data_IF_739971321954
#
_entry.id   IF_739971321954
#
_cell.length_a   1.000
_cell.length_b   1.000
_cell.length_c   1.000
_cell.angle_alpha   90.00
_cell.angle_beta   90.00
_cell.angle_gamma   90.00
#
_symmetry.space_group_name_H-M   'P 1'
#
loop_
_entity.id
_entity.type
_entity.pdbx_description
1 polymer ?
#
# COMPACT_ATOMS: atom_id res chain seq x y z
N UNK A 1 -25.10 20.47 -29.20
CA UNK A 1 -26.13 21.48 -27.97
C UNK A 1 -25.99 20.11 -27.17
N UNK A 2 -25.53 20.46 -26.05
CA UNK A 2 -24.87 19.80 -24.73
C UNK A 2 -24.99 18.69 -23.55
N UNK A 3 -24.41 17.07 -24.44
CA UNK A 3 -24.88 16.32 -23.77
C UNK A 3 -23.91 16.42 -22.94
N UNK A 4 -24.15 17.12 -21.40
CA UNK A 4 -23.21 17.46 -19.85
C UNK A 4 -23.92 15.88 -19.59
N UNK A 5 -23.19 14.79 -19.47
CA UNK A 5 -23.04 14.13 -18.79
C UNK A 5 -22.77 13.53 -17.30
N UNK A 6 -23.57 13.82 -16.58
CA UNK A 6 -24.10 14.25 -15.36
C UNK A 6 -22.40 13.03 -14.72
N UNK A 7 -21.79 13.63 -14.71
CA UNK A 7 -20.47 13.23 -13.77
C UNK A 7 -21.05 13.07 -12.42
N UNK A 8 -20.99 11.78 -11.80
CA UNK A 8 -21.79 11.20 -10.19
C UNK A 8 -20.51 11.99 -9.67
N UNK A 9 -21.08 12.73 -8.87
CA UNK A 9 -20.58 13.96 -8.16
C UNK A 9 -20.08 12.44 -6.81
N UNK A 10 -18.80 11.97 -7.05
CA UNK A 10 -18.60 11.49 -5.85
C UNK A 10 -17.85 11.87 -4.60
N UNK A 11 -18.87 12.11 -3.67
CA UNK A 11 -18.82 13.31 -2.53
C UNK A 11 -16.81 12.62 -2.23
N UNK A 12 -16.15 13.61 -2.50
CA UNK A 12 -14.72 14.21 -2.22
C UNK A 12 -15.05 13.47 -0.51
N UNK A 13 -13.97 12.56 -0.64
CA UNK A 13 -13.68 11.68 1.02
C UNK A 13 -13.15 12.77 2.09
N UNK A 14 -13.68 12.63 3.18
CA UNK A 14 -13.72 13.25 4.32
C UNK A 14 -12.22 13.17 4.57
N UNK A 15 -10.99 14.48 5.43
CA UNK A 15 -10.26 14.11 6.00
C UNK A 15 -9.89 13.01 7.30
N UNK A 16 -11.26 12.76 8.01
CA UNK A 16 -11.17 11.58 8.17
C UNK A 16 -11.32 10.23 7.48
N UNK A 17 -12.07 10.50 6.58
CA UNK A 17 -12.10 8.85 5.66
C UNK A 17 -10.17 8.91 5.48
N UNK A 18 -9.49 9.94 4.45
CA UNK A 18 -8.32 10.23 3.91
C UNK A 18 -7.80 9.23 5.34
N UNK A 19 -7.30 9.99 6.44
CA UNK A 19 -6.56 9.15 7.56
C UNK A 19 -6.76 7.74 7.53
N UNK A 20 -8.02 7.23 7.68
CA UNK A 20 -8.33 6.31 7.64
C UNK A 20 -8.14 4.91 6.72
N UNK A 21 -8.13 5.52 5.42
CA UNK A 21 -7.71 4.86 4.36
C UNK A 21 -5.84 4.80 4.00
N UNK A 22 -5.67 5.72 4.90
CA UNK A 22 -3.76 5.64 5.39
C UNK A 22 -3.58 4.96 6.35
N UNK A 23 -4.26 4.59 7.20
CA UNK A 23 -4.33 3.92 8.12
C UNK A 23 -4.10 1.80 7.47
N UNK A 24 -5.23 2.04 6.93
CA UNK A 24 -5.18 0.41 6.53
C UNK A 24 -3.56 0.50 5.09
N UNK A 25 -3.61 1.24 4.80
CA UNK A 25 -2.73 1.36 3.56
C UNK A 25 -0.90 1.25 4.58
N UNK A 26 -0.99 1.68 6.05
CA UNK A 26 0.04 0.74 6.48
C UNK A 26 -0.60 -0.39 7.07
N UNK A 27 -1.13 -0.93 7.25
CA UNK A 27 -1.33 -2.58 7.69
C UNK A 27 -0.90 -3.32 6.61
N UNK A 28 -1.42 -2.71 4.70
CA UNK A 28 -1.40 -3.55 3.76
C UNK A 28 -0.18 -3.56 3.89
N UNK A 29 0.83 -2.23 3.78
CA UNK A 29 2.27 -2.30 3.63
C UNK A 29 2.81 -3.55 4.34
N UNK A 30 2.42 -3.56 6.13
CA UNK A 30 2.87 -4.08 6.99
C UNK A 30 3.07 -5.73 5.99
N UNK A 31 1.59 -6.07 5.68
CA UNK A 31 1.49 -7.27 4.91
C UNK A 31 2.09 -7.90 4.30
N UNK A 32 2.43 -6.68 3.42
CA UNK A 32 3.51 -6.87 1.70
C UNK A 32 5.02 -7.33 1.71
N UNK A 33 5.48 -6.28 2.83
CA UNK A 33 6.76 -6.28 3.28
C UNK A 33 6.83 -7.69 4.46
N UNK A 34 6.29 -8.59 4.72
CA UNK A 34 6.28 -9.71 5.95
C UNK A 34 6.55 -11.00 4.90
N UNK A 35 7.02 -11.59 5.21
CA UNK A 35 6.56 -13.37 4.83
C UNK A 35 5.44 -13.38 3.96
N UNK A 36 5.17 -14.05 2.69
CA UNK A 36 3.83 -13.91 1.95
C UNK A 36 2.80 -14.65 3.00
N UNK A 37 2.11 -14.63 2.68
CA UNK A 37 0.94 -15.77 3.70
C UNK A 37 -0.31 -15.93 2.55
N UNK A 38 -0.70 -17.21 3.34
CA UNK A 38 -1.95 -17.72 2.07
C UNK A 38 -3.26 -17.08 2.05
N UNK A 39 -3.82 -16.38 2.93
CA UNK A 39 -4.40 -15.56 2.61
C UNK A 39 -4.52 -13.82 2.29
N UNK A 40 -2.93 -13.26 1.95
CA UNK A 40 -2.77 -12.56 0.90
C UNK A 40 -2.80 -13.28 -0.83
N UNK A 41 -2.08 -14.05 -1.01
CA UNK A 41 -1.96 -14.97 -1.85
C UNK A 41 -3.43 -15.40 -2.69
N UNK A 42 -4.46 -15.47 -1.86
CA UNK A 42 -5.91 -15.65 -1.93
C UNK A 42 -6.62 -14.02 -2.80
N UNK A 43 -6.62 -13.59 -1.74
CA UNK A 43 -7.00 -12.23 -2.51
C UNK A 43 -6.48 -11.54 -3.81
N UNK A 44 -5.15 -11.74 -4.08
CA UNK A 44 -4.32 -11.43 -5.15
C UNK A 44 -5.39 -12.74 -6.43
N UNK A 45 -5.60 -14.38 -6.20
CA UNK A 45 -6.09 -15.08 -7.07
C UNK A 45 -7.14 -14.73 -7.47
N UNK A 46 -8.08 -14.11 -6.83
CA UNK A 46 -9.49 -13.67 -7.06
C UNK A 46 -9.71 -12.27 -7.00
N UNK A 47 -8.49 -11.50 -7.21
CA UNK A 47 -8.40 -9.89 -7.32
C UNK A 47 -8.85 -8.71 -6.42
N UNK A 48 -9.50 -9.49 -5.36
CA UNK A 48 -10.11 -8.22 -4.44
C UNK A 48 -8.42 -7.53 -3.95
N UNK A 49 -7.60 -8.20 -4.18
CA UNK A 49 -6.27 -7.40 -3.53
C UNK A 49 -5.99 -5.78 -4.40
N UNK A 50 -6.47 -5.87 -6.13
CA UNK A 50 -6.48 -4.77 -6.41
C UNK A 50 -7.74 -3.61 -6.23
N UNK A 51 -8.31 -4.18 -6.12
CA UNK A 51 -9.86 -3.01 -5.33
C UNK A 51 -9.55 -2.74 -4.20
N UNK A 52 -9.03 -3.46 -3.18
CA UNK A 52 -8.37 -3.16 -1.91
C UNK A 52 -7.33 -2.20 -1.95
N UNK A 53 -6.07 -2.38 -2.76
CA UNK A 53 -5.26 -1.07 -2.99
C UNK A 53 -5.93 0.21 -3.87
N UNK A 54 -7.00 0.14 -5.00
CA UNK A 54 -6.79 0.81 -5.41
C UNK A 54 -8.32 1.73 -4.30
N UNK A 55 -8.99 1.54 -3.38
CA UNK A 55 -9.62 2.31 -2.73
C UNK A 55 -8.96 2.83 -1.74
N UNK A 56 -7.26 2.35 -1.12
CA UNK A 56 -6.75 3.63 -0.15
C UNK A 56 -6.41 4.42 -0.92
N UNK A 57 -5.93 4.51 -1.67
CA UNK A 57 -5.48 5.81 -2.69
C UNK A 57 -6.62 6.50 -3.56
N UNK A 58 -8.37 5.83 -3.31
CA UNK A 58 -8.70 6.84 -4.33
C UNK A 58 -9.22 8.09 -3.63
N UNK A 59 -9.16 8.57 -1.97
CA UNK A 59 -9.15 9.81 -1.51
C UNK A 59 -8.06 11.06 -2.35
N UNK A 60 -7.34 10.39 -3.40
CA UNK A 60 -5.96 11.54 -4.30
C UNK A 60 -6.64 11.48 -5.39
N UNK A 61 -8.11 11.33 -5.92
CA UNK A 61 -9.03 11.20 -7.28
C UNK A 61 -7.68 10.65 -8.75
N UNK A 62 -7.07 11.54 -9.85
CA UNK A 62 -6.98 11.65 -10.55
C UNK A 62 -5.05 11.58 -10.24
N UNK A 63 -4.88 12.00 -8.49
CA UNK A 63 -3.73 11.50 -8.67
C UNK A 63 -3.24 10.27 -7.84
N UNK A 64 -4.29 9.02 -7.29
CA UNK A 64 -4.54 7.98 -7.18
C UNK A 64 -2.79 6.83 -8.11
N UNK A 65 -1.95 6.39 -7.71
CA UNK A 65 -1.04 6.04 -7.91
C UNK A 65 -0.91 4.79 -8.23
N UNK A 66 -2.30 3.57 -7.31
CA UNK A 66 -2.33 2.36 -7.46
C UNK A 66 -3.07 1.90 -8.60
N UNK A 67 -3.69 2.66 -9.35
CA UNK A 67 -4.07 2.31 -10.67
C UNK A 67 -3.21 1.87 -11.94
N UNK A 68 -1.90 2.35 -11.98
CA UNK A 68 -0.87 2.27 -12.73
C UNK A 68 -0.61 0.34 -12.67
N UNK A 69 -0.89 0.42 -11.56
CA UNK A 69 -0.12 -1.24 -11.40
C UNK A 69 -1.34 -2.45 -11.88
N UNK A 70 -2.72 -1.95 -12.36
CA UNK A 70 -3.84 -2.55 -12.56
C UNK A 70 -3.43 -3.87 -13.66
N UNK A 71 -2.82 -3.01 -14.35
CA UNK A 71 -2.52 -4.09 -15.90
C UNK A 71 -1.11 -5.48 -15.35
N UNK A 72 -0.51 -5.30 -14.47
CA UNK A 72 0.23 -6.33 -14.24
C UNK A 72 -0.30 -7.06 -12.85
N UNK A 73 -1.49 -6.45 -11.84
CA UNK A 73 -2.31 -7.57 -11.47
C UNK A 73 -2.96 -8.73 -12.46
N UNK A 74 -3.94 -8.11 -13.29
CA UNK A 74 -4.34 -8.84 -14.22
C UNK A 74 -4.05 -10.11 -14.68
N UNK A 75 -2.72 -9.76 -15.16
CA UNK A 75 -1.40 -10.38 -15.64
C UNK A 75 -1.11 -11.97 -14.47
N UNK A 76 -1.06 -11.32 -13.45
CA UNK A 76 -1.22 -12.09 -12.06
C UNK A 76 -1.80 -12.88 -11.45
N UNK A 77 -2.99 -12.82 -11.44
CA UNK A 77 -4.30 -13.21 -11.37
C UNK A 77 -4.44 -14.15 -12.44
N UNK A 78 -4.67 -13.88 -13.67
CA UNK A 78 -4.68 -14.95 -14.93
C UNK A 78 -3.77 -15.87 -14.80
N UNK A 79 -2.31 -15.99 -14.55
CA UNK A 79 -1.30 -16.53 -14.68
C UNK A 79 -1.73 -17.90 -13.08
N UNK A 80 -1.96 -17.38 -11.92
CA UNK A 80 -1.76 -17.58 -11.01
C UNK A 80 -3.39 -18.86 -10.80
N UNK A 81 -4.40 -18.71 -12.17
CA UNK A 81 -5.43 -19.96 -12.26
C UNK A 81 -4.62 -20.90 -12.48
N UNK A 82 -3.52 -21.30 -13.32
CA UNK A 82 -2.68 -22.26 -13.60
C UNK A 82 -1.72 -22.69 -12.68
N UNK A 83 -1.39 -22.20 -11.68
CA UNK A 83 -1.05 -22.99 -10.67
C UNK A 83 -1.67 -23.27 -9.19
N UNK A 84 -1.45 -24.04 -8.66
CA UNK A 84 -1.82 -24.00 -6.81
C UNK A 84 -1.46 -23.09 -6.00
N UNK A 85 -2.28 -23.05 -5.49
CA UNK A 85 -2.18 -22.00 -4.42
C UNK A 85 -0.65 -21.98 -3.33
N UNK A 86 -1.09 -23.34 -3.05
CA UNK A 86 0.28 -23.79 -2.30
C UNK A 86 1.82 -23.55 -2.94
N UNK A 87 1.65 -24.03 -4.67
CA UNK A 87 2.69 -23.98 -5.56
C UNK A 87 3.33 -22.42 -5.47
N UNK A 88 2.58 -21.19 -5.45
CA UNK A 88 2.83 -20.03 -5.81
C UNK A 88 3.44 -19.68 -4.57
N UNK A 89 2.29 -19.91 -3.57
CA UNK A 89 2.91 -18.96 -2.16
C UNK A 89 4.35 -19.97 -1.64
N UNK A 90 4.52 -21.51 -1.94
CA UNK A 90 6.08 -22.12 -2.05
C UNK A 90 7.11 -20.81 -2.62
N UNK A 91 6.75 -20.95 -3.98
CA UNK A 91 7.37 -20.12 -4.30
C UNK A 91 7.50 -18.55 -4.27
N UNK A 92 6.74 -17.70 -4.07
CA UNK A 92 6.74 -16.33 -3.05
C UNK A 92 7.92 -16.36 -2.21
N UNK A 93 7.43 -17.16 -0.86
CA UNK A 93 8.19 -17.44 0.21
C UNK A 93 9.77 -18.03 0.09
N UNK A 94 10.48 -18.96 -0.94
CA UNK A 94 11.42 -19.08 -1.39
C UNK A 94 12.11 -17.63 -2.06
N UNK A 95 11.61 -17.41 -3.16
CA UNK A 95 12.18 -15.54 -3.36
C UNK A 95 12.28 -14.80 -2.35
N UNK A 96 11.01 -14.46 -1.15
CA UNK A 96 11.31 -13.57 -0.08
C UNK A 96 12.68 -14.16 0.84
N UNK A 97 12.59 -14.75 0.99
CA UNK A 97 13.62 -15.63 1.84
C UNK A 97 15.44 -15.83 0.86
N UNK A 98 15.31 -15.84 0.02
CA UNK A 98 16.38 -15.79 -0.89
C UNK A 98 16.86 -14.28 -0.73
N UNK A 99 15.99 -13.12 -1.13
CA UNK A 99 16.13 -11.71 -1.00
C UNK A 99 16.64 -11.17 0.18
N UNK A 100 15.93 -11.59 1.02
CA UNK A 100 15.77 -11.12 2.29
C UNK A 100 16.11 -12.51 3.68
N UNK A 101 17.79 -12.75 3.65
CA UNK A 101 17.67 -14.01 4.46
C UNK A 101 17.90 -13.74 5.71
N UNK A 102 18.02 -12.34 6.13
CA UNK A 102 18.02 -12.20 7.60
C UNK A 102 16.81 -11.47 7.93
N UNK A 103 15.70 -11.35 7.32
CA UNK A 103 14.36 -10.75 7.60
C UNK A 103 15.14 -9.34 6.60
N UNK A 104 13.85 -8.61 6.66
CA UNK A 104 13.87 -7.44 6.09
C UNK A 104 14.57 -5.90 6.82
N UNK A 105 14.71 -6.15 7.60
CA UNK A 105 15.17 -4.99 8.48
C UNK A 105 14.41 -3.88 9.05
N UNK A 106 13.14 -4.29 8.25
CA UNK A 106 11.85 -3.31 9.30
C UNK A 106 11.33 -3.66 10.27
N UNK A 107 11.08 -2.77 11.17
CA UNK A 107 10.48 -3.32 12.25
C UNK A 107 8.93 -3.65 12.06
N UNK A 108 8.27 -4.16 12.18
CA UNK A 108 6.53 -4.49 12.28
C UNK A 108 5.62 -3.57 13.03
N UNK A 109 6.69 -3.11 14.53
CA UNK A 109 5.75 -2.82 15.44
C UNK A 109 5.79 -1.29 15.05
N UNK A 110 6.67 -0.71 14.30
CA UNK A 110 6.72 0.46 13.51
C UNK A 110 5.44 0.85 12.35
N UNK A 111 5.06 0.01 11.39
CA UNK A 111 3.77 0.28 10.72
C UNK A 111 2.43 0.33 11.82
N UNK A 112 2.56 -0.49 12.44
CA UNK A 112 1.20 -0.51 13.19
C UNK A 112 1.04 0.61 14.57
N UNK A 113 2.01 1.54 14.49
CA UNK A 113 1.72 2.47 15.45
C UNK A 113 1.76 3.53 14.29
N UNK A 114 2.28 3.22 12.98
CA UNK A 114 1.98 4.37 11.62
C UNK A 114 0.42 4.43 11.59
N UNK A 115 -0.24 3.02 11.21
CA UNK A 115 -1.41 3.14 11.42
C UNK A 115 -2.81 3.42 12.89
N UNK A 116 -1.87 3.39 14.42
CA UNK A 116 -2.63 3.71 15.11
C UNK A 116 -2.39 5.56 15.06
N UNK A 117 -1.42 5.91 14.46
CA UNK A 117 -1.55 7.42 14.36
C UNK A 117 -2.28 7.82 13.62
N UNK A 118 -2.48 7.26 12.32
CA UNK A 118 -3.87 7.53 11.20
C UNK A 118 -4.81 7.46 11.67
N UNK A 119 -5.36 6.26 12.63
CA UNK A 119 -6.34 6.40 13.44
C UNK A 119 -7.02 7.83 14.08
N UNK A 120 -5.79 7.95 15.18
CA UNK A 120 -5.74 9.24 15.63
C UNK A 120 -6.36 10.46 15.23
N UNK A 121 -5.77 10.60 14.08
CA UNK A 121 -5.55 11.78 13.39
C UNK A 121 -7.41 12.11 12.78
N UNK A 122 -7.54 10.39 12.08
CA UNK A 122 -9.27 10.16 11.88
C UNK A 122 -10.09 10.56 12.66
N UNK A 123 -9.75 10.15 13.48
CA UNK A 123 -10.99 10.73 15.08
C UNK A 123 -10.24 12.19 15.31
N UNK A 124 -9.57 12.65 14.98
CA UNK A 124 -9.53 14.27 15.32
C UNK A 124 -9.94 14.60 14.72
N UNK A 125 -10.11 14.52 13.49
CA UNK A 125 -10.87 15.26 12.14
C UNK A 125 -12.91 14.94 12.09
N UNK A 126 -12.76 13.87 12.61
CA UNK A 126 -14.36 13.26 12.88
C UNK A 126 -14.84 14.15 14.05
N UNK A 127 -14.09 14.32 15.52
CA UNK A 127 -14.58 15.13 16.75
C UNK A 127 -14.49 16.76 16.03
N UNK A 128 -14.10 16.97 14.79
CA UNK A 128 -14.13 18.70 14.47
C UNK A 128 -12.72 19.25 15.56
N UNK A 129 -11.86 19.18 15.96
CA UNK A 129 -10.61 19.05 16.51
C UNK A 129 -9.55 19.46 15.40
N UNK A 130 -9.47 20.13 14.86
CA UNK A 130 -8.76 20.46 13.44
C UNK A 130 -7.13 20.94 13.37
N UNK A 131 -7.00 21.56 15.07
CA UNK A 131 -5.10 21.72 15.07
C UNK A 131 -4.68 20.48 15.58
N UNK A 132 -5.25 19.97 16.09
CA UNK A 132 -4.65 19.09 16.47
C UNK A 132 -4.39 17.70 15.96
N UNK A 133 -5.57 17.23 14.56
CA UNK A 133 -5.48 16.40 13.47
C UNK A 133 -4.38 16.72 12.53
N UNK A 134 -3.94 18.30 12.41
CA UNK A 134 -2.88 18.89 11.81
C UNK A 134 -1.66 18.64 12.79
N UNK A 135 -1.67 18.68 13.60
CA UNK A 135 -0.43 18.26 14.66
C UNK A 135 -0.09 16.81 14.37
N UNK A 136 -0.96 15.94 14.25
CA UNK A 136 -0.69 14.50 14.80
C UNK A 136 -0.09 14.14 12.80
N UNK A 137 -0.73 15.00 12.31
CA UNK A 137 -0.20 14.42 10.33
C UNK A 137 1.12 14.90 10.19
N UNK A 138 1.41 16.25 11.10
CA UNK A 138 3.06 16.56 10.61
C UNK A 138 3.64 15.44 11.69
N UNK A 139 3.56 15.12 12.87
CA UNK A 139 4.60 14.46 13.61
C UNK A 139 4.55 13.12 13.34
N UNK A 140 3.37 12.57 11.98
CA UNK A 140 3.44 11.20 11.53
C UNK A 140 4.77 11.23 10.46
N UNK A 141 4.54 12.87 9.49
CA UNK A 141 5.47 12.92 8.54
C UNK A 141 6.93 12.81 9.05
N UNK A 142 6.85 13.45 10.56
CA UNK A 142 8.36 13.69 11.08
C UNK A 142 8.89 12.29 11.34
N UNK A 143 8.08 11.43 11.85
CA UNK A 143 8.49 10.26 12.30
C UNK A 143 8.71 8.83 11.27
N UNK A 144 8.35 9.47 9.76
CA UNK A 144 8.80 8.78 8.62
C UNK A 144 10.35 8.72 8.44
N UNK A 145 10.30 10.40 8.18
CA UNK A 145 11.73 10.74 7.81
C UNK A 145 13.20 9.46 8.08
N UNK A 146 13.57 9.43 9.24
CA UNK A 146 14.18 7.85 9.96
C UNK A 146 14.24 6.83 9.27
N UNK A 147 12.71 6.13 9.27
CA UNK A 147 12.65 4.93 8.49
C UNK A 147 12.51 4.81 6.75
N UNK A 148 12.49 6.29 5.77
CA UNK A 148 12.08 6.44 4.60
C UNK A 148 13.29 5.73 3.64
N UNK A 149 14.35 5.98 4.06
CA UNK A 149 15.64 5.35 3.53
C UNK A 149 15.34 3.78 3.21
N UNK A 150 15.52 3.39 4.63
CA UNK A 150 15.59 1.90 4.64
C UNK A 150 14.08 0.79 4.03
N UNK A 151 13.11 1.92 4.02
CA UNK A 151 11.86 1.66 3.19
C UNK A 151 11.66 1.76 1.63
N UNK A 152 12.72 2.63 1.27
CA UNK A 152 12.73 2.48 -0.13
C UNK A 152 13.31 2.02 -0.68
N UNK A 153 14.91 1.12 0.27
CA UNK A 153 15.84 0.20 -0.12
C UNK A 153 14.82 -1.11 0.09
N UNK A 154 14.13 -1.40 0.58
CA UNK A 154 13.04 -2.70 0.39
C UNK A 154 12.65 -2.12 -0.75
N UNK A 155 11.81 -1.75 -0.91
CA UNK A 155 11.32 -1.25 -2.41
C UNK A 155 11.67 -1.72 -3.99
N UNK A 156 13.17 -0.99 -3.52
CA UNK A 156 14.19 -1.25 -5.07
C UNK A 156 14.58 -2.75 -4.67
N UNK A 157 14.87 -2.91 -3.57
CA UNK A 157 15.27 -4.64 -3.57
C UNK A 157 14.56 -5.21 -4.25
N UNK A 158 13.37 -5.09 -4.08
CA UNK A 158 11.88 -6.29 -3.61
C UNK A 158 11.95 -6.08 -5.34
N UNK A 159 11.71 -5.04 -5.92
CA UNK A 159 11.23 -4.90 -7.21
C UNK A 159 12.93 -5.28 -8.39
N UNK A 160 13.96 -5.03 -7.86
CA UNK A 160 15.03 -5.68 -8.86
C UNK A 160 15.33 -7.04 -8.52
N UNK A 161 15.24 -7.53 -7.68
CA UNK A 161 15.69 -9.15 -7.05
C UNK A 161 14.71 -9.85 -7.52
N UNK A 162 13.94 -9.36 -7.16
CA UNK A 162 12.66 -10.54 -7.07
C UNK A 162 12.57 -11.33 -8.50
N UNK A 163 12.36 -12.89 -8.72
CA UNK A 163 12.00 -13.52 -9.88
C UNK A 163 10.16 -13.74 -10.29
N UNK A 164 9.57 -13.27 -9.22
CA UNK A 164 8.24 -13.11 -9.45
C UNK A 164 7.36 -11.99 -9.54
N UNK A 165 6.38 -12.27 -10.39
CA UNK A 165 5.84 -10.84 -10.44
C UNK A 165 5.11 -10.09 -9.46
N UNK A 166 4.33 -11.15 -9.17
CA UNK A 166 3.90 -10.40 -7.79
C UNK A 166 4.98 -9.96 -6.39
N UNK A 167 6.01 -10.56 -6.46
CA UNK A 167 7.32 -9.41 -6.29
C UNK A 167 7.32 -7.72 -6.79
N UNK A 168 7.49 -7.76 -7.60
CA UNK A 168 7.16 -6.52 -8.54
C UNK A 168 6.06 -5.86 -7.96
N UNK A 169 5.07 -6.64 -7.61
CA UNK A 169 3.43 -5.88 -7.35
C UNK A 169 3.78 -5.00 -5.90
N UNK A 170 4.52 -5.83 -5.26
CA UNK A 170 4.62 -5.83 -3.72
C UNK A 170 5.34 -4.20 -3.58
N UNK A 171 6.69 -4.38 -4.40
CA UNK A 171 7.36 -3.38 -4.07
C UNK A 171 6.82 -2.17 -4.51
N UNK A 172 5.90 -2.38 -5.64
CA UNK A 172 5.54 -0.86 -6.33
C UNK A 172 4.60 -0.55 -5.26
N UNK A 173 3.49 -1.13 -4.52
CA UNK A 173 1.93 -0.58 -3.87
C UNK A 173 2.77 -0.28 -2.91
N UNK A 174 3.93 -1.07 -2.30
CA UNK A 174 4.39 -0.01 -1.24
C UNK A 174 4.80 1.39 -1.27
N UNK A 175 5.75 1.16 -2.43
CA UNK A 175 6.39 2.36 -2.81
C UNK A 175 5.45 3.48 -3.04
N UNK A 176 4.25 2.93 -3.69
CA UNK A 176 3.23 4.34 -4.22
C UNK A 176 2.23 4.64 -2.47
N UNK A 177 2.52 3.96 -1.79
CA UNK A 177 2.01 4.29 0.13
C UNK A 177 3.30 5.18 0.30
N UNK A 178 4.25 5.15 0.37
CA UNK A 178 5.21 6.04 0.40
C UNK A 178 5.33 7.59 -0.02
N UNK A 179 4.93 7.18 -1.59
CA UNK A 179 4.85 8.24 -2.18
C UNK A 179 3.75 9.78 -1.57
N UNK A 180 3.02 8.96 -1.31
CA UNK A 180 1.63 9.84 -0.51
C UNK A 180 2.11 9.99 0.57
N UNK A 181 2.73 9.41 1.35
CA UNK A 181 3.34 9.75 2.77
C UNK A 181 4.33 10.77 2.93
N UNK A 182 5.50 11.15 2.09
CA UNK A 182 6.78 11.31 2.10
C UNK A 182 6.61 12.81 0.93
N UNK A 183 5.38 12.27 -0.23
CA UNK A 183 5.55 13.79 -0.86
C UNK A 183 6.84 13.21 -1.82
N UNK A 184 7.13 12.65 -1.66
CA UNK A 184 8.79 12.22 -2.84
C UNK A 184 8.71 11.13 -3.51
N UNK A 185 8.62 11.23 -4.92
CA UNK A 185 8.51 10.20 -5.70
C UNK A 185 9.41 9.00 -5.28
N UNK A 186 9.26 7.63 -4.86
CA UNK A 186 10.06 6.80 -4.68
C UNK A 186 9.61 5.78 -5.52
N UNK A 187 9.10 6.00 -6.82
CA UNK A 187 9.10 5.05 -7.81
C UNK A 187 10.22 5.55 -9.04
N UNK A 188 11.21 5.23 -8.78
CA UNK A 188 12.09 5.28 -10.03
C UNK A 188 11.74 5.24 -11.84
#
# INVERSE_FOLDING_TARGET
MSDEATAANHPVPTMATAAMLRSAAWLLSLELVSEPTEGLMERIRDGRFSVEAIALGSWLGDQNPFPEHVPSQKIATSRAKRVPLDEDLRRMRADHARIFPDGTGLDPAWFTAQSAACDAEAQAWGEGENERARTLRREQFESLQPHLEALTGWCSTMDERTGELLGKIFARTVAAHLSIESGRDVVG
#
